data_IF_825797773129
#
_entry.id   IF_825797773129
#
_cell.length_a   1.000
_cell.length_b   1.000
_cell.length_c   1.000
_cell.angle_alpha   90.00
_cell.angle_beta   90.00
_cell.angle_gamma   90.00
#
_symmetry.space_group_name_H-M   'P 1'
#
loop_
_entity.id
_entity.type
_entity.pdbx_description
1 polymer ?
#
# COMPACT_ATOMS: atom_id res chain seq x y z
N UNK A 1 -13.04 -14.53 9.51
CA UNK A 1 -12.39 -13.57 8.46
C UNK A 1 -12.20 -14.05 6.92
N UNK A 2 -11.81 -12.90 6.40
CA UNK A 2 -12.14 -13.36 5.24
C UNK A 2 -10.98 -13.52 3.90
N UNK A 3 -10.45 -14.80 3.73
CA UNK A 3 -9.57 -14.61 2.18
C UNK A 3 -9.52 -13.81 1.71
N UNK A 4 -8.55 -12.80 1.03
CA UNK A 4 -8.41 -11.80 0.25
C UNK A 4 -7.08 -11.90 -1.01
N UNK A 5 -6.97 -12.58 -1.84
CA UNK A 5 -6.58 -12.89 -2.69
C UNK A 5 -4.96 -11.52 -3.26
N UNK A 6 -4.20 -11.89 -3.77
CA UNK A 6 -3.07 -10.48 -3.56
C UNK A 6 -4.28 -9.78 -4.77
N UNK A 7 -4.65 -10.06 -5.88
CA UNK A 7 -5.53 -9.31 -7.10
C UNK A 7 -6.52 -8.40 -6.23
N UNK A 8 -7.19 -8.61 -5.44
CA UNK A 8 -8.25 -7.89 -4.14
C UNK A 8 -7.73 -7.14 -3.72
N UNK A 9 -6.56 -7.57 -2.79
CA UNK A 9 -5.72 -6.23 -2.29
C UNK A 9 -4.91 -5.10 -3.01
N UNK A 10 -4.63 -5.75 -5.16
CA UNK A 10 -4.33 -4.70 -5.32
C UNK A 10 -5.08 -3.88 -5.70
N UNK A 11 -6.54 -4.32 -6.58
CA UNK A 11 -7.72 -3.64 -6.61
C UNK A 11 -7.88 -2.78 -5.53
N UNK A 12 -7.96 -2.76 -4.27
CA UNK A 12 -8.44 -2.49 -3.12
C UNK A 12 -7.32 -0.90 -2.76
N UNK A 13 -6.03 -1.24 -2.96
CA UNK A 13 -4.88 -0.53 -2.78
C UNK A 13 -5.59 1.21 -4.31
N UNK A 14 -5.68 -0.05 -5.37
CA UNK A 14 -5.81 1.17 -6.35
C UNK A 14 -6.59 1.96 -6.55
N UNK A 15 -8.04 1.41 -5.91
CA UNK A 15 -9.49 2.26 -5.92
C UNK A 15 -9.29 2.92 -4.84
N UNK A 16 -8.49 2.84 -3.76
CA UNK A 16 -8.40 3.79 -2.66
C UNK A 16 -7.70 4.60 -3.31
N UNK A 17 -6.90 4.83 -3.53
CA UNK A 17 -5.74 6.23 -4.22
C UNK A 17 -6.23 7.41 -4.74
N UNK A 18 -7.51 7.48 -5.58
CA UNK A 18 -8.21 8.38 -6.06
C UNK A 18 -8.98 8.92 -4.94
N UNK A 19 -9.22 8.17 -3.70
CA UNK A 19 -9.95 9.28 -2.74
C UNK A 19 -9.32 10.03 -1.53
N UNK A 20 -7.83 10.10 -1.89
CA UNK A 20 -7.21 10.96 -1.30
C UNK A 20 -6.18 11.83 -2.13
N UNK A 21 -5.82 11.40 -3.84
CA UNK A 21 -4.90 11.98 -4.35
C UNK A 21 -5.78 12.61 -5.76
N UNK A 22 -5.13 13.52 -5.98
CA UNK A 22 -5.65 13.91 -7.33
C UNK A 22 -5.80 13.69 -8.41
N UNK A 23 -6.44 13.77 -9.60
CA UNK A 23 -6.29 13.00 -10.99
C UNK A 23 -4.40 13.53 -11.06
N UNK A 24 -4.33 15.34 -11.02
CA UNK A 24 -2.89 15.23 -11.77
C UNK A 24 -1.60 13.96 -10.84
N UNK A 25 -1.74 14.33 -9.43
CA UNK A 25 -0.84 13.61 -8.83
C UNK A 25 -0.62 12.29 -9.19
N UNK A 26 -2.41 11.44 -9.45
CA UNK A 26 -1.89 10.28 -9.84
C UNK A 26 -1.31 9.70 -11.28
N UNK A 27 -1.24 10.78 -12.26
CA UNK A 27 -1.01 10.67 -13.43
C UNK A 27 0.80 10.91 -13.33
N UNK A 28 0.96 11.75 -12.54
CA UNK A 28 2.49 11.73 -12.09
C UNK A 28 3.15 10.65 -11.62
N UNK A 29 2.31 9.84 -11.06
CA UNK A 29 3.01 8.61 -10.48
C UNK A 29 2.68 7.40 -11.14
N UNK A 30 1.99 7.54 -12.28
CA UNK A 30 1.56 6.45 -12.79
C UNK A 30 2.69 5.44 -13.32
N UNK A 31 3.94 5.59 -13.63
CA UNK A 31 4.73 4.54 -13.91
C UNK A 31 5.09 3.48 -11.95
N UNK A 32 5.02 4.13 -11.02
CA UNK A 32 5.28 4.22 -9.63
C UNK A 32 4.35 2.89 -9.38
N UNK A 33 2.70 3.41 -9.61
CA UNK A 33 1.54 2.60 -9.22
C UNK A 33 1.52 1.22 -10.48
N UNK A 34 2.07 1.64 -11.86
CA UNK A 34 2.28 0.48 -12.57
C UNK A 34 3.09 -0.85 -11.47
N UNK A 35 4.45 -0.16 -11.22
CA UNK A 35 5.02 -0.91 -10.29
C UNK A 35 4.88 -1.41 -9.25
N UNK A 36 3.47 -1.16 -8.79
CA UNK A 36 3.40 -0.98 -7.49
C UNK A 36 2.02 -2.60 -7.84
N UNK A 37 1.44 -2.37 -9.00
CA UNK A 37 0.44 -3.53 -9.46
C UNK A 37 1.44 -4.69 -9.95
N UNK A 38 2.39 -4.67 -10.87
CA UNK A 38 2.84 -5.61 -11.28
C UNK A 38 3.75 -6.21 -10.34
N UNK A 39 4.30 -6.01 -9.16
CA UNK A 39 5.07 -6.30 -8.07
C UNK A 39 3.82 -7.25 -7.02
N UNK A 40 2.85 -6.99 -6.79
CA UNK A 40 1.72 -7.54 -5.75
C UNK A 40 1.22 -8.66 -7.04
N UNK A 41 1.14 -8.48 -8.19
CA UNK A 41 0.34 -9.58 -8.77
C UNK A 41 1.57 -11.11 -9.18
N UNK A 42 3.12 -10.93 -8.95
CA UNK A 42 4.18 -11.19 -9.11
C UNK A 42 3.76 -12.48 -7.73
N UNK A 43 3.11 -11.48 -7.18
CA UNK A 43 3.11 -12.53 -5.69
C UNK A 43 2.04 -13.12 -5.27
N UNK A 44 0.86 -13.24 -6.53
CA UNK A 44 -0.22 -14.40 -6.30
C UNK A 44 0.59 -15.93 -6.60
N UNK A 45 -0.40 -16.80 -6.34
CA UNK A 45 -1.64 -16.70 -4.65
C UNK A 45 -1.09 -16.66 -3.37
N UNK A 46 -1.55 -15.64 -2.58
CA UNK A 46 -0.82 -14.86 -1.38
C UNK A 46 -1.34 -16.12 -0.37
N UNK A 47 -1.02 -17.22 0.00
CA UNK A 47 -1.47 -18.30 1.00
C UNK A 47 -1.64 -17.72 2.25
N UNK A 48 -2.64 -18.41 2.59
CA UNK A 48 -2.80 -17.76 3.99
C UNK A 48 -1.85 -18.13 5.09
N UNK A 49 -1.94 -17.07 5.86
CA UNK A 49 -0.48 -16.92 6.80
C UNK A 49 0.45 -16.18 6.84
N UNK A 50 0.52 -15.87 4.94
CA UNK A 50 1.68 -15.29 4.41
C UNK A 50 1.36 -13.42 4.64
N UNK A 51 2.43 -13.07 4.95
CA UNK A 51 2.77 -11.60 5.13
C UNK A 51 3.00 -10.50 4.35
N UNK A 52 2.77 -9.67 3.75
CA UNK A 52 3.05 -8.58 2.79
C UNK A 52 3.19 -7.46 4.25
N UNK A 53 4.50 -6.75 3.63
CA UNK A 53 5.07 -5.71 4.57
C UNK A 53 5.58 -4.44 3.08
N UNK A 54 5.12 -3.73 3.32
CA UNK A 54 5.37 -2.55 2.63
C UNK A 54 6.07 -1.36 3.24
N UNK A 55 7.55 -1.29 3.66
CA UNK A 55 8.14 -0.66 4.30
C UNK A 55 8.66 0.97 2.89
N UNK A 56 9.15 1.98 4.15
CA UNK A 56 9.64 3.07 3.33
C UNK A 56 10.63 3.46 4.03
N UNK A 57 12.41 3.00 3.14
CA UNK A 57 13.27 3.50 3.70
C UNK A 57 14.04 4.60 4.16
N UNK A 58 13.28 5.39 3.61
CA UNK A 58 13.77 7.12 3.26
C UNK A 58 13.94 7.50 1.90
N UNK A 59 14.28 6.57 1.03
CA UNK A 59 13.94 6.97 -0.32
C UNK A 59 12.82 6.09 -1.33
N UNK A 60 13.13 4.83 -1.19
CA UNK A 60 12.56 3.61 -1.83
C UNK A 60 11.41 3.04 -0.96
N UNK A 61 10.13 2.85 -1.61
CA UNK A 61 9.04 1.75 -1.10
C UNK A 61 9.47 0.14 -1.28
N UNK A 62 9.86 -0.46 -0.36
CA UNK A 62 9.71 -1.55 -0.63
C UNK A 62 8.90 -2.77 -0.17
N UNK A 63 8.60 -3.92 -0.82
CA UNK A 63 7.39 -4.71 -0.70
C UNK A 63 8.29 -5.71 -0.49
N UNK A 64 7.67 -6.70 0.89
CA UNK A 64 8.06 -8.03 1.17
C UNK A 64 6.81 -8.65 1.62
N UNK A 65 7.19 -10.21 0.97
CA UNK A 65 6.45 -11.17 1.25
C UNK A 65 7.38 -12.31 2.75
N UNK A 66 6.76 -12.72 3.58
CA UNK A 66 7.40 -13.19 4.35
C UNK A 66 9.24 -13.11 4.81
N UNK A 67 9.49 -11.80 4.54
CA UNK A 67 10.48 -10.95 5.03
C UNK A 67 11.42 -10.95 3.88
N UNK A 68 11.26 -11.63 2.63
CA UNK A 68 11.87 -11.76 0.99
C UNK A 68 11.24 -10.45 0.50
N UNK A 69 12.30 -9.58 0.32
CA UNK A 69 12.01 -8.50 -1.07
C UNK A 69 11.64 -8.76 -1.68
N UNK A 70 10.58 -8.41 -2.62
CA UNK A 70 9.81 -8.66 -4.03
C UNK A 70 9.73 -7.60 -4.76
N UNK A 71 10.59 -7.82 -5.85
CA UNK A 71 10.29 -6.91 -7.17
C UNK A 71 11.62 -5.98 -6.82
N UNK A 72 12.11 -4.72 -7.53
CA UNK A 72 12.75 -4.05 -7.39
C UNK A 72 11.81 -2.83 -6.69
N UNK A 73 12.51 -1.95 -5.52
CA UNK A 73 11.96 -0.73 -4.58
C UNK A 73 11.45 0.10 -6.06
N UNK A 74 10.55 0.71 -5.27
CA UNK A 74 9.65 1.88 -5.97
C UNK A 74 10.05 3.38 -5.74
N UNK A 75 10.89 4.00 -6.49
CA UNK A 75 11.21 5.13 -5.83
C UNK A 75 10.35 6.02 -5.29
N UNK A 76 10.98 7.35 -4.74
CA UNK A 76 10.35 8.17 -4.61
C UNK A 76 9.36 8.64 -3.18
N UNK A 77 9.79 9.68 -2.59
CA UNK A 77 8.18 10.00 -0.94
C UNK A 77 7.10 10.35 -1.47
N UNK A 78 7.17 11.08 -2.83
CA UNK A 78 5.77 11.52 -3.30
C UNK A 78 5.03 10.38 -3.52
N UNK A 79 5.42 9.43 -4.22
CA UNK A 79 4.57 7.87 -4.37
C UNK A 79 4.37 7.46 -3.20
N UNK A 80 5.45 7.28 -2.12
CA UNK A 80 5.57 6.82 -1.08
C UNK A 80 3.97 7.82 0.13
N UNK A 81 4.19 8.88 -0.02
CA UNK A 81 3.15 10.17 0.75
C UNK A 81 2.01 9.41 0.00
N UNK A 82 1.79 9.14 -1.39
CA UNK A 82 0.44 9.46 -1.94
C UNK A 82 -0.13 7.21 -1.58
N UNK A 83 0.54 6.64 -1.42
CA UNK A 83 0.52 5.14 -0.92
C UNK A 83 -0.03 4.74 0.25
N UNK A 84 0.98 5.75 1.32
CA UNK A 84 -0.01 5.82 2.71
C UNK A 84 -1.29 6.64 2.84
N UNK A 85 -1.67 7.62 1.93
CA UNK A 85 -2.75 8.42 2.12
C UNK A 85 -4.26 7.44 1.59
N UNK A 86 -3.93 6.15 1.65
CA UNK A 86 -5.25 4.74 1.95
C UNK A 86 -5.80 4.93 3.09
N UNK A 87 -4.59 5.28 4.26
CA UNK A 87 -4.84 4.85 5.50
C UNK A 87 -4.95 6.30 6.23
N UNK A 88 -3.94 7.09 6.21
CA UNK A 88 -3.69 8.00 6.97
C UNK A 88 -4.50 8.95 5.90
N UNK A 89 -4.69 9.39 5.09
CA UNK A 89 -5.75 10.55 4.52
C UNK A 89 -7.40 11.08 5.04
N UNK A 90 -7.54 12.00 4.17
CA UNK A 90 -8.83 12.23 4.96
C UNK A 90 -10.07 11.11 4.57
N UNK A 91 -10.24 10.83 3.76
CA UNK A 91 -10.78 9.16 3.36
C UNK A 91 -10.21 7.33 3.87
N UNK A 92 -9.88 7.00 5.13
CA UNK A 92 -8.87 5.70 5.35
C UNK A 92 -9.87 4.86 4.72
N UNK A 93 -9.37 3.64 4.51
CA UNK A 93 -10.21 2.86 4.14
C UNK A 93 -10.40 1.98 5.67
N UNK A 94 -10.26 2.40 6.88
CA UNK A 94 -10.42 2.46 8.13
C UNK A 94 -9.59 3.35 9.17
N UNK A 95 -10.58 4.27 9.75
CA UNK A 95 -11.04 5.17 10.85
C UNK A 95 -10.09 4.34 12.11
N UNK A 96 -10.61 3.30 12.13
CA UNK A 96 -9.67 2.49 13.53
C UNK A 96 -8.34 2.21 12.90
N UNK A 97 -7.64 1.35 11.69
CA UNK A 97 -5.91 1.83 11.00
C UNK A 97 -5.37 2.87 11.50
N UNK A 98 -6.22 3.88 10.92
CA UNK A 98 -5.67 5.52 11.09
C UNK A 98 -5.73 5.76 12.21
N UNK A 99 -6.28 5.41 13.24
CA UNK A 99 -5.94 5.95 14.88
C UNK A 99 -4.64 5.20 15.48
N UNK A 100 -4.78 4.28 15.00
CA UNK A 100 -3.64 2.35 15.62
C UNK A 100 -2.02 3.32 14.92
N UNK A 101 -2.38 3.51 13.69
CA UNK A 101 -1.14 4.33 13.05
C UNK A 101 -0.38 5.41 13.74
N UNK A 102 -1.34 6.49 13.75
CA UNK A 102 -1.06 7.40 14.69
C UNK A 102 -1.10 7.78 15.65
N UNK A 103 -0.95 6.52 16.88
CA UNK A 103 -0.97 5.89 18.25
C UNK A 103 -2.08 6.71 18.97
N UNK A 104 -2.90 7.36 18.38
CA UNK A 104 -4.51 7.54 18.87
C UNK A 104 -5.58 6.80 19.31
N UNK A 105 -5.52 5.59 19.19
CA UNK A 105 -6.37 4.52 19.61
C UNK A 105 -5.36 4.21 21.06
N UNK A 106 -6.08 4.60 22.57
CA UNK A 106 -5.73 3.88 23.55
C UNK A 106 -5.77 2.65 23.37
N UNK A 107 -4.68 2.18 23.36
CA UNK A 107 -4.55 0.38 24.39
C UNK A 107 -4.93 0.40 25.76
N UNK A 108 -5.96 -0.06 26.13
CA UNK A 108 -6.21 -0.51 27.04
C UNK A 108 -4.98 -0.83 28.03
#
# INVERSE_FOLDING_TARGET
MRDISAYQLTEALIQALPLNNSAESLARQQAEIGQLQSIITQVAPIKRGSRIRIFFDGRDTIISRDGIAIGNPIPGKEFNSMLFSIWLGKKPVSMQLKNQLLGLSRTP
#
